data_IF_987629541468
#
_entry.id   IF_987629541468
#
_cell.length_a   1.000
_cell.length_b   1.000
_cell.length_c   1.000
_cell.angle_alpha   90.00
_cell.angle_beta   90.00
_cell.angle_gamma   90.00
#
_symmetry.space_group_name_H-M   'P 1'
#
loop_
_entity.id
_entity.type
_entity.pdbx_description
1 polymer ?
#
# COMPACT_ATOMS: atom_id res chain seq x y z
N UNK A 1 16.63 -25.92 56.26
CA UNK A 1 15.42 -25.01 54.97
C UNK A 1 16.18 -23.88 54.68
N UNK A 2 16.28 -22.96 55.78
CA UNK A 2 16.61 -21.51 55.51
C UNK A 2 17.66 -21.85 53.89
N UNK A 3 18.65 -21.99 54.10
CA UNK A 3 19.90 -22.48 53.48
C UNK A 3 19.25 -22.79 51.76
N UNK A 4 18.00 -23.99 51.96
CA UNK A 4 17.67 -24.12 50.54
C UNK A 4 16.91 -22.97 49.75
N UNK A 5 16.33 -22.53 50.98
CA UNK A 5 15.63 -21.04 50.14
C UNK A 5 16.26 -20.06 49.50
N UNK A 6 17.56 -19.56 49.99
CA UNK A 6 18.59 -18.84 49.46
C UNK A 6 19.11 -19.48 48.49
N UNK A 7 19.63 -20.88 48.10
CA UNK A 7 20.05 -21.07 47.43
C UNK A 7 19.36 -21.49 46.06
N UNK A 8 17.56 -21.24 46.30
CA UNK A 8 16.84 -21.37 45.29
C UNK A 8 16.48 -20.02 44.62
N UNK A 9 16.30 -19.01 45.93
CA UNK A 9 16.26 -17.28 44.92
C UNK A 9 17.58 -17.07 44.61
N UNK A 10 18.40 -17.51 44.73
CA UNK A 10 20.09 -17.33 43.96
C UNK A 10 20.00 -17.67 42.97
N UNK A 11 19.74 -18.96 42.37
CA UNK A 11 19.40 -19.80 41.35
C UNK A 11 18.33 -19.20 40.54
N UNK A 12 17.29 -18.70 41.07
CA UNK A 12 16.33 -17.90 40.41
C UNK A 12 16.91 -16.68 39.67
N UNK A 13 17.24 -15.70 40.74
CA UNK A 13 18.00 -14.69 40.38
C UNK A 13 18.72 -14.78 39.21
N UNK A 14 19.82 -15.91 39.17
CA UNK A 14 20.97 -16.23 38.16
C UNK A 14 20.04 -16.60 36.59
N UNK A 15 19.03 -17.13 37.08
CA UNK A 15 18.05 -17.50 35.60
C UNK A 15 17.33 -16.11 34.56
N UNK A 16 16.75 -15.62 35.89
CA UNK A 16 15.84 -14.40 35.64
C UNK A 16 17.17 -13.25 34.62
N UNK A 17 18.56 -13.24 35.19
CA UNK A 17 19.41 -12.55 34.56
C UNK A 17 20.16 -13.09 33.13
N UNK A 18 20.28 -14.55 32.96
CA UNK A 18 20.51 -14.86 32.16
C UNK A 18 19.06 -14.68 30.35
N UNK A 19 18.46 -14.90 31.09
CA UNK A 19 17.31 -14.40 30.14
C UNK A 19 16.47 -13.14 29.84
N UNK A 20 16.80 -12.17 30.89
CA UNK A 20 17.01 -10.82 30.45
C UNK A 20 18.09 -10.74 29.21
N UNK A 21 19.34 -11.13 29.61
CA UNK A 21 20.18 -11.19 28.25
C UNK A 21 19.79 -11.54 27.59
N UNK A 22 19.48 -12.47 27.31
CA UNK A 22 18.93 -13.48 26.14
C UNK A 22 18.00 -12.64 25.25
N UNK A 23 16.71 -11.92 26.09
CA UNK A 23 15.71 -11.40 25.62
C UNK A 23 16.87 -10.08 24.37
N UNK A 24 17.71 -9.78 25.28
CA UNK A 24 18.51 -8.41 25.10
C UNK A 24 18.95 -8.50 23.43
N UNK A 25 19.17 -9.83 23.00
CA UNK A 25 19.87 -10.15 22.21
C UNK A 25 19.34 -10.59 21.22
N UNK A 26 18.00 -10.72 21.35
CA UNK A 26 16.88 -11.45 20.06
C UNK A 26 16.58 -10.48 19.92
N UNK A 27 16.15 -9.03 20.21
CA UNK A 27 15.74 -8.00 20.15
C UNK A 27 16.73 -6.90 19.25
N UNK A 28 17.57 -6.91 19.64
CA UNK A 28 18.97 -6.39 18.64
C UNK A 28 19.10 -6.92 17.87
N UNK A 29 19.54 -8.02 16.97
CA UNK A 29 19.10 -8.90 16.05
C UNK A 29 18.16 -8.25 14.93
N UNK A 30 17.04 -8.06 15.65
CA UNK A 30 15.76 -7.65 14.85
C UNK A 30 15.92 -6.05 14.64
N UNK A 31 16.45 -5.60 15.52
CA UNK A 31 16.47 -3.55 15.13
C UNK A 31 17.46 -3.92 14.14
N UNK A 32 18.70 -4.71 14.09
CA UNK A 32 20.02 -4.78 12.97
C UNK A 32 18.93 -4.90 11.62
N UNK A 33 18.07 -5.40 11.58
CA UNK A 33 17.65 -6.41 10.05
C UNK A 33 16.51 -4.98 9.64
N UNK A 34 15.81 -4.63 10.98
CA UNK A 34 15.06 -3.24 10.68
C UNK A 34 15.91 -1.94 9.99
N UNK A 35 17.35 -1.84 10.85
CA UNK A 35 17.96 -0.43 10.58
C UNK A 35 18.62 -0.65 8.81
N UNK A 36 18.92 -1.55 8.68
CA UNK A 36 18.89 -2.13 7.19
C UNK A 36 18.01 -2.22 6.12
N UNK A 37 16.98 -2.48 6.64
CA UNK A 37 15.65 -2.26 5.63
C UNK A 37 15.17 -0.94 5.50
N UNK A 38 15.37 -0.32 6.58
CA UNK A 38 15.47 1.27 6.48
C UNK A 38 16.35 1.98 5.51
N UNK A 39 17.38 1.64 5.56
CA UNK A 39 18.27 2.05 4.74
C UNK A 39 18.08 1.98 3.39
N UNK A 40 17.59 0.64 2.91
CA UNK A 40 17.38 0.09 1.50
C UNK A 40 16.21 1.11 1.41
N UNK A 41 15.28 1.25 1.75
CA UNK A 41 13.91 1.89 1.74
C UNK A 41 14.48 3.43 1.57
N UNK A 42 14.68 3.84 2.24
CA UNK A 42 15.38 5.59 2.00
C UNK A 42 16.34 5.60 0.24
N UNK A 43 17.02 4.60 -0.05
CA UNK A 43 18.06 4.66 -1.16
C UNK A 43 17.17 4.34 -2.01
N UNK A 44 15.90 3.51 -2.02
CA UNK A 44 15.10 3.55 -3.00
C UNK A 44 14.37 4.86 -3.32
N UNK A 45 13.49 5.37 -1.80
CA UNK A 45 12.37 7.03 -2.17
C UNK A 45 14.13 8.15 -3.03
N UNK A 46 15.17 7.62 -2.65
CA UNK A 46 15.84 8.75 -3.37
C UNK A 46 15.48 8.91 -4.81
N UNK A 47 15.93 7.43 -5.35
CA UNK A 47 15.52 6.93 -6.57
C UNK A 47 14.32 7.31 -7.21
N UNK A 48 13.24 7.45 -6.68
CA UNK A 48 11.83 7.91 -6.67
C UNK A 48 11.62 9.12 -7.01
N UNK A 49 12.31 9.66 -5.89
CA UNK A 49 12.77 10.94 -5.61
C UNK A 49 13.17 11.61 -7.10
N UNK A 50 13.98 11.26 -7.57
CA UNK A 50 15.02 12.31 -8.94
C UNK A 50 14.10 11.56 -10.29
N UNK A 51 13.53 10.39 -10.19
CA UNK A 51 12.33 9.89 -11.09
C UNK A 51 10.91 10.44 -11.61
N UNK A 52 10.53 11.00 -10.52
CA UNK A 52 9.83 12.05 -10.21
C UNK A 52 9.95 13.38 -10.90
N UNK A 53 11.37 13.84 -10.70
CA UNK A 53 11.63 15.03 -11.07
C UNK A 53 11.91 15.01 -12.48
N UNK A 54 12.01 13.82 -12.97
CA UNK A 54 12.75 13.60 -14.05
C UNK A 54 10.83 13.14 -15.07
N UNK A 55 10.00 12.50 -14.21
CA UNK A 55 8.78 12.76 -15.33
C UNK A 55 8.04 14.33 -14.90
N UNK A 56 8.34 14.91 -13.95
CA UNK A 56 7.56 15.91 -14.15
C UNK A 56 8.68 17.24 -14.93
N UNK A 57 9.88 17.13 -15.32
CA UNK A 57 10.47 18.00 -16.18
C UNK A 57 9.86 17.34 -17.71
N UNK A 58 9.61 16.28 -18.00
CA UNK A 58 8.79 15.61 -19.33
C UNK A 58 7.25 16.14 -20.10
N UNK A 59 6.50 16.46 -18.77
CA UNK A 59 5.00 16.72 -18.47
C UNK A 59 4.58 17.85 -18.22
N UNK A 60 6.14 18.42 -18.39
CA UNK A 60 5.98 20.20 -18.66
C UNK A 60 4.62 20.71 -19.83
N UNK A 61 3.82 21.44 -19.66
CA UNK A 61 2.73 21.66 -20.33
C UNK A 61 3.60 22.63 -21.51
N UNK A 62 3.94 23.14 -21.44
CA UNK A 62 5.22 23.85 -22.16
C UNK A 62 6.02 23.26 -22.74
N UNK A 63 6.42 22.41 -22.67
CA UNK A 63 7.39 21.75 -23.75
C UNK A 63 6.78 20.72 -24.11
N UNK A 64 5.44 20.41 -23.54
CA UNK A 64 4.96 19.48 -24.18
C UNK A 64 3.90 20.08 -25.37
N UNK A 65 3.23 21.62 -25.41
CA UNK A 65 3.38 22.46 -26.54
C UNK A 65 4.03 22.67 -27.95
N UNK A 66 5.45 22.72 -26.99
CA UNK A 66 6.55 23.24 -27.66
C UNK A 66 6.70 22.20 -28.60
N UNK A 67 6.48 20.69 -28.66
CA UNK A 67 7.25 19.22 -28.59
C UNK A 67 5.86 18.87 -29.65
N UNK A 68 4.68 19.41 -29.57
CA UNK A 68 3.81 19.23 -30.22
C UNK A 68 3.57 20.25 -31.63
N UNK A 69 3.97 21.67 -31.08
CA UNK A 69 3.89 22.47 -32.44
C UNK A 69 5.08 22.11 -33.57
N UNK A 70 6.32 21.63 -32.99
CA UNK A 70 7.49 21.05 -33.93
C UNK A 70 7.14 20.00 -34.68
N UNK A 71 6.00 18.90 -33.84
CA UNK A 71 5.57 17.73 -34.88
C UNK A 71 4.50 17.94 -35.49
N UNK A 72 4.03 19.29 -35.96
CA UNK A 72 2.41 19.35 -35.81
C UNK A 72 1.82 18.87 -37.19
N UNK A 73 2.55 18.68 -38.44
CA UNK A 73 2.49 18.02 -39.58
C UNK A 73 1.79 16.54 -39.48
N UNK A 74 2.25 15.68 -38.23
CA UNK A 74 2.40 14.53 -37.84
C UNK A 74 1.11 14.03 -37.24
N UNK A 75 1.52 14.93 -35.43
CA UNK A 75 0.45 15.28 -34.93
C UNK A 75 -1.03 16.45 -34.93
N UNK A 76 -1.36 16.78 -35.66
CA UNK A 76 -2.28 17.80 -35.40
C UNK A 76 -2.89 18.08 -34.46
N UNK A 77 -2.36 18.08 -33.57
CA UNK A 77 -3.18 18.47 -32.53
C UNK A 77 -2.94 20.44 -32.22
N UNK A 78 -4.63 20.56 -31.49
CA UNK A 78 -4.41 21.95 -31.18
C UNK A 78 -4.61 21.78 -29.62
N UNK A 79 -4.41 23.25 -28.58
CA UNK A 79 -4.61 23.41 -27.54
C UNK A 79 -5.92 23.21 -27.68
N UNK A 80 -6.34 22.47 -26.49
CA UNK A 80 -7.88 22.28 -26.01
C UNK A 80 -8.38 23.76 -25.51
N UNK A 81 -9.83 24.53 -25.68
CA UNK A 81 -9.81 25.52 -25.05
C UNK A 81 -10.99 25.02 -24.19
N UNK A 82 -10.92 26.04 -22.60
CA UNK A 82 -11.93 25.75 -21.67
C UNK A 82 -13.59 25.23 -22.33
N UNK A 83 -13.95 25.57 -23.27
CA UNK A 83 -15.29 25.79 -24.10
C UNK A 83 -15.49 24.61 -24.18
N UNK A 84 -14.29 23.55 -24.67
CA UNK A 84 -14.18 22.23 -25.36
C UNK A 84 -14.79 21.33 -23.75
N UNK A 85 -14.53 21.38 -22.78
CA UNK A 85 -14.65 20.72 -21.36
C UNK A 85 -16.13 20.59 -21.27
N UNK A 86 -17.20 19.57 -21.21
CA UNK A 86 -18.21 19.80 -20.99
C UNK A 86 -18.44 19.89 -19.45
N UNK A 87 -19.68 20.28 -19.10
CA UNK A 87 -19.78 20.73 -17.87
C UNK A 87 -20.52 19.42 -17.07
N UNK A 88 -20.68 19.24 -15.64
CA UNK A 88 -20.87 17.80 -15.01
C UNK A 88 -22.65 17.66 -15.21
N UNK A 89 -23.11 18.86 -16.00
CA UNK A 89 -24.76 18.38 -16.15
C UNK A 89 -24.84 18.25 -17.02
N UNK A 90 -24.11 18.05 -18.20
CA UNK A 90 -23.82 17.60 -19.53
C UNK A 90 -23.24 16.05 -19.61
N UNK A 91 -23.00 15.42 -18.41
CA UNK A 91 -22.91 13.89 -18.22
C UNK A 91 -23.96 13.13 -18.57
N UNK A 92 -24.46 12.00 -19.15
CA UNK A 92 -25.57 11.33 -19.30
C UNK A 92 -25.08 10.26 -18.02
N UNK A 93 -25.85 10.59 -16.98
CA UNK A 93 -25.92 9.44 -16.23
C UNK A 93 -27.10 8.44 -16.81
N UNK A 94 -26.18 7.28 -16.54
CA UNK A 94 -27.34 6.55 -16.95
C UNK A 94 -28.24 6.16 -15.75
N UNK A 95 -29.77 6.41 -16.50
CA UNK A 95 -30.89 6.16 -15.48
C UNK A 95 -30.97 4.91 -14.49
N UNK A 96 -31.37 4.98 -13.42
CA UNK A 96 -31.76 4.23 -13.08
C UNK A 96 -32.65 2.65 -13.73
N UNK A 97 -31.71 1.57 -13.69
CA UNK A 97 -33.14 0.78 -14.96
C UNK A 97 -33.88 0.42 -14.14
N UNK A 98 -35.38 0.53 -14.74
CA UNK A 98 -36.50 0.20 -13.90
C UNK A 98 -36.43 -1.49 -13.64
N UNK A 99 -35.49 -2.00 -14.50
CA UNK A 99 -35.02 -3.65 -14.77
C UNK A 99 -34.11 -4.07 -13.87
N UNK A 100 -33.56 -3.09 -12.79
CA UNK A 100 -32.82 -3.43 -11.18
C UNK A 100 -33.64 -5.14 -11.05
N UNK A 101 -33.10 -6.08 -10.91
CA UNK A 101 -33.44 -7.29 -10.33
C UNK A 101 -34.01 -6.90 -9.01
N UNK A 102 -35.41 -7.20 -8.75
CA UNK A 102 -35.82 -6.80 -7.31
C UNK A 102 -34.96 -7.15 -6.22
N UNK A 103 -34.50 -5.88 -6.09
CA UNK A 103 -33.55 -6.48 -4.78
C UNK A 103 -33.96 -6.73 -3.98
N UNK A 104 -35.81 -7.02 -3.26
CA UNK A 104 -36.01 -7.28 -2.40
C UNK A 104 -36.26 -9.07 -1.99
N UNK A 105 -35.04 -9.64 -2.94
CA UNK A 105 -34.74 -10.81 -2.57
C UNK A 105 -33.46 -10.81 -1.88
N UNK A 106 -32.52 -9.84 -2.09
CA UNK A 106 -31.31 -9.72 -1.31
C UNK A 106 -31.49 -9.69 0.65
N UNK A 107 -32.60 -9.73 1.11
CA UNK A 107 -32.89 -10.23 2.47
C UNK A 107 -32.78 -11.44 2.50
N UNK A 108 -32.96 -12.19 1.54
CA UNK A 108 -32.83 -14.25 1.76
C UNK A 108 -31.25 -14.11 2.42
N UNK A 109 -31.14 -14.36 3.45
CA UNK A 109 -29.78 -14.86 3.94
C UNK A 109 -28.92 -15.70 2.71
N UNK A 110 -27.87 -15.78 2.82
CA UNK A 110 -27.44 -16.85 1.29
C UNK A 110 -26.87 -17.49 2.35
N UNK A 111 -27.07 -18.90 2.50
CA UNK A 111 -26.60 -19.69 3.03
C UNK A 111 -25.89 -20.71 2.34
N UNK A 112 -24.56 -20.10 2.77
CA UNK A 112 -23.08 -20.62 2.29
C UNK A 112 -23.15 -22.26 2.42
N UNK A 113 -23.73 -23.47 1.60
CA UNK A 113 -23.79 -24.77 1.12
C UNK A 113 -22.09 -24.30 1.33
N UNK A 114 -21.54 -24.79 2.49
CA UNK A 114 -20.45 -25.52 2.68
C UNK A 114 -19.92 -27.17 2.32
N UNK A 115 -19.92 -27.20 0.96
CA UNK A 115 -20.08 -28.65 0.40
C UNK A 115 -18.68 -29.36 1.54
N UNK A 116 -19.36 -30.49 2.04
CA UNK A 116 -18.57 -31.15 2.66
C UNK A 116 -18.22 -33.10 2.23
N UNK A 117 -17.48 -32.62 0.98
CA UNK A 117 -16.95 -33.95 -0.05
C UNK A 117 -15.83 -33.69 -0.31
N UNK A 118 -14.31 -33.80 0.43
CA UNK A 118 -13.44 -34.22 -0.15
C UNK A 118 -13.41 -35.22 1.19
N UNK A 119 -13.14 -36.94 0.59
CA UNK A 119 -13.12 -38.34 0.72
C UNK A 119 -13.51 -39.13 0.25
N UNK A 120 -12.20 -39.47 -0.61
CA UNK A 120 -11.74 -40.72 -1.52
C UNK A 120 -12.19 -40.54 -2.54
#
# INVERSE_FOLDING_TARGET
>A
MRLLAYLATSVFVMGLAFWAYHVNYDTQDKLDELRDLNREIASLNEGLSVLNAEWAYLNRPERLRELVNLNFASLRLLPMTPEQFGTVAQIAYPTPQADAPDTSDLSVPVEVKADPEGGN
#
